data_IF_330285864991
#
_entry.id   IF_330285864991
#
_cell.length_a   1.000
_cell.length_b   1.000
_cell.length_c   1.000
_cell.angle_alpha   90.00
_cell.angle_beta   90.00
_cell.angle_gamma   90.00
#
_symmetry.space_group_name_H-M   'P 1'
#
loop_
_entity.id
_entity.type
_entity.pdbx_description
1 polymer ?
#
# COMPACT_ATOMS: atom_id res chain seq x y z
N UNK A 1 2.69 7.54 8.76
CA UNK A 1 2.71 7.72 7.11
C UNK A 1 1.52 8.72 6.95
N UNK A 2 1.72 8.95 6.26
CA UNK A 2 -0.03 9.59 5.51
C UNK A 2 -0.05 9.58 4.38
N UNK A 3 -1.68 9.06 4.08
CA UNK A 3 -2.10 8.22 3.12
C UNK A 3 -0.80 9.24 1.51
N UNK A 4 -0.77 10.42 1.88
CA UNK A 4 0.20 10.87 0.31
C UNK A 4 1.28 9.81 0.38
N UNK A 5 2.28 9.74 1.75
CA UNK A 5 3.31 9.22 1.56
C UNK A 5 3.41 7.68 1.02
N UNK A 6 2.03 7.14 1.76
CA UNK A 6 1.59 5.67 0.64
C UNK A 6 1.61 5.91 -0.65
N UNK A 7 1.13 6.74 -1.17
CA UNK A 7 0.79 6.82 -2.77
C UNK A 7 2.56 7.40 -3.23
N UNK A 8 3.25 7.82 -2.90
CA UNK A 8 4.06 8.21 -3.22
C UNK A 8 5.39 7.12 -3.00
N UNK A 9 5.19 6.24 -2.48
CA UNK A 9 6.02 5.28 -2.57
C UNK A 9 5.29 4.15 -3.22
N UNK A 10 4.08 3.95 -3.58
CA UNK A 10 3.55 2.95 -4.38
C UNK A 10 4.18 3.86 -5.95
N UNK A 11 3.76 4.96 -6.68
CA UNK A 11 4.42 5.68 -7.58
C UNK A 11 5.54 5.51 -7.64
N UNK A 12 6.51 5.25 -6.88
CA UNK A 12 7.99 5.45 -6.55
C UNK A 12 8.43 3.80 -7.19
N UNK A 13 8.17 3.06 -6.72
CA UNK A 13 7.69 1.73 -7.03
C UNK A 13 7.66 1.30 -7.84
N UNK A 14 6.32 1.85 -8.62
CA UNK A 14 5.73 1.46 -9.98
C UNK A 14 6.50 1.98 -10.83
N UNK A 15 7.33 3.11 -11.23
CA UNK A 15 8.01 3.67 -11.69
C UNK A 15 9.67 2.91 -11.86
N UNK A 16 10.22 2.84 -10.93
CA UNK A 16 11.31 1.84 -10.42
C UNK A 16 11.06 0.51 -11.32
N UNK A 17 10.36 -0.25 -11.63
CA UNK A 17 10.34 -1.20 -11.25
C UNK A 17 10.05 -1.41 -13.15
N UNK A 18 9.16 -0.05 -13.67
CA UNK A 18 8.70 -0.17 -15.34
C UNK A 18 9.93 0.17 -15.95
N UNK A 19 11.04 1.08 -15.34
CA UNK A 19 12.70 1.23 -15.83
C UNK A 19 13.48 0.14 -16.12
N UNK A 20 13.82 -0.57 -14.60
CA UNK A 20 14.77 -1.49 -14.32
C UNK A 20 14.02 -2.23 -15.50
N UNK A 21 12.82 -3.19 -15.23
CA UNK A 21 12.87 -4.11 -16.28
C UNK A 21 12.35 -3.61 -17.86
N UNK A 22 12.73 -2.81 -18.35
CA UNK A 22 11.88 -2.19 -19.24
C UNK A 22 10.29 -3.00 -19.58
N UNK A 23 9.81 -2.90 -18.84
CA UNK A 23 8.35 -3.54 -18.74
C UNK A 23 7.38 -2.48 -19.80
N UNK A 24 6.14 -3.42 -19.80
CA UNK A 24 4.86 -2.90 -20.30
C UNK A 24 4.14 -2.06 -19.73
N UNK A 25 4.47 -2.75 -18.25
CA UNK A 25 3.74 -1.79 -17.07
C UNK A 25 4.81 -1.92 -15.80
N UNK A 26 4.58 -1.13 -14.85
CA UNK A 26 5.57 -1.26 -13.43
C UNK A 26 4.33 -1.23 -12.27
N UNK A 27 4.54 -2.11 -11.59
CA UNK A 27 4.06 -2.29 -10.52
C UNK A 27 4.12 -1.76 -8.68
N UNK A 28 3.78 -1.34 -8.09
CA UNK A 28 4.28 -0.57 -6.43
C UNK A 28 3.14 -0.89 -5.70
N UNK A 29 3.54 -1.62 -5.19
CA UNK A 29 2.45 -1.59 -3.79
C UNK A 29 3.05 -1.54 -2.52
N UNK A 30 2.70 -0.28 -2.13
CA UNK A 30 3.19 0.12 -0.82
C UNK A 30 1.85 -0.09 0.64
N UNK A 31 2.45 -0.40 1.87
CA UNK A 31 1.45 -0.87 2.65
C UNK A 31 2.08 0.73 3.79
N UNK A 32 0.78 0.28 4.78
CA UNK A 32 0.29 1.90 5.62
C UNK A 32 -0.65 2.69 6.35
N UNK A 33 -0.17 3.39 7.44
CA UNK A 33 -1.04 4.24 8.34
C UNK A 33 -1.56 5.38 7.67
N UNK A 34 -2.72 5.61 7.82
CA UNK A 34 -3.33 7.02 7.41
C UNK A 34 -4.71 6.99 8.52
N UNK A 35 -4.93 8.64 8.58
CA UNK A 35 -5.57 8.72 9.57
C UNK A 35 -6.75 8.81 9.03
N UNK A 36 -7.65 8.56 9.75
CA UNK A 36 -9.66 8.01 9.87
C UNK A 36 -10.13 8.36 10.81
N UNK A 37 -10.87 9.22 10.80
CA UNK A 37 -11.68 9.93 12.27
C UNK A 37 -12.38 8.52 12.76
N UNK A 38 -12.86 8.71 14.33
CA UNK A 38 -14.05 7.39 14.60
C UNK A 38 -13.42 6.44 14.83
N UNK A 39 -11.89 5.82 14.46
CA UNK A 39 -11.23 4.73 14.88
C UNK A 39 -10.64 4.99 16.48
N UNK A 40 -10.29 3.60 16.71
CA UNK A 40 -10.08 3.53 18.04
C UNK A 40 -8.46 4.39 18.33
N UNK A 41 -7.71 3.95 17.36
CA UNK A 41 -5.86 4.92 17.08
C UNK A 41 -5.88 6.03 16.35
N UNK A 42 -7.26 6.54 15.39
CA UNK A 42 -7.42 7.39 14.40
C UNK A 42 -6.55 6.79 13.26
N UNK A 43 -6.24 5.78 13.26
CA UNK A 43 -5.88 5.21 12.05
C UNK A 43 -5.92 4.50 11.49
N UNK A 44 -6.07 3.33 9.77
CA UNK A 44 -6.20 2.59 9.62
C UNK A 44 -4.48 1.89 8.66
N UNK A 45 -4.18 0.88 8.57
CA UNK A 45 -3.62 0.63 8.03
C UNK A 45 -3.98 -0.35 6.27
N UNK A 46 -3.76 0.17 5.41
CA UNK A 46 -3.95 -0.33 4.30
C UNK A 46 -3.12 -0.54 3.16
N UNK A 47 -2.67 -1.57 2.44
CA UNK A 47 -1.93 -1.86 0.73
C UNK A 47 -2.22 -1.01 -0.24
N UNK A 48 -1.85 -0.10 -0.71
CA UNK A 48 -2.30 0.45 -2.28
C UNK A 48 -1.52 -0.07 -3.22
N UNK A 49 -1.84 -0.14 -3.92
CA UNK A 49 -1.15 -0.93 -5.54
C UNK A 49 -1.42 0.35 -6.37
N UNK A 50 -0.20 0.88 -6.89
CA UNK A 50 0.35 1.84 -8.39
C UNK A 50 0.29 1.16 -9.91
N UNK A 51 -0.08 1.23 -10.30
CA UNK A 51 0.05 0.32 -12.07
C UNK A 51 0.38 1.64 -12.98
N UNK A 52 1.93 1.66 -13.13
CA UNK A 52 1.91 2.67 -14.08
C UNK A 52 2.18 2.10 -15.70
N UNK A 53 1.80 2.70 -16.76
CA UNK A 53 1.92 2.03 -18.54
C UNK A 53 3.42 2.82 -18.62
N UNK A 54 3.93 2.73 -19.95
CA UNK A 54 5.07 3.45 -20.86
C UNK A 54 4.58 4.77 -21.13
N UNK A 55 3.45 5.09 -21.12
CA UNK A 55 3.68 6.35 -21.46
C UNK A 55 3.30 7.19 -19.68
N UNK A 56 3.10 6.70 -18.83
CA UNK A 56 3.52 7.09 -17.41
C UNK A 56 2.41 7.23 -17.26
N UNK A 57 1.01 6.44 -17.66
CA UNK A 57 -0.02 6.52 -17.59
C UNK A 57 -0.52 5.76 -16.03
N UNK A 58 -1.13 6.13 -14.89
CA UNK A 58 -1.62 5.48 -13.45
C UNK A 58 -2.80 5.44 -13.45
N UNK A 59 -3.12 4.01 -12.39
CA UNK A 59 -3.85 3.73 -11.72
C UNK A 59 -3.89 3.58 -10.51
N UNK A 60 -4.73 3.88 -9.57
CA UNK A 60 -4.53 3.36 -8.03
C UNK A 60 -5.61 2.65 -7.82
N UNK A 61 -5.19 1.32 -6.98
CA UNK A 61 -6.17 0.52 -6.18
C UNK A 61 -6.11 0.32 -5.06
N UNK A 62 -6.63 0.33 -3.86
CA UNK A 62 -6.32 -0.09 -2.61
C UNK A 62 -7.23 -1.59 -2.04
N UNK A 63 -6.52 -1.80 -1.00
CA UNK A 63 -6.99 -3.49 -0.52
C UNK A 63 -7.97 -2.91 0.76
N UNK A 64 -8.69 -3.46 1.43
CA UNK A 64 -9.34 -3.59 2.44
C UNK A 64 -8.43 -2.91 3.81
N UNK A 65 -8.88 -1.97 4.59
CA UNK A 65 -8.28 -1.32 5.23
C UNK A 65 -9.09 -2.14 6.83
N UNK A 66 -8.10 -1.69 7.96
CA UNK A 66 -8.35 -1.90 9.22
C UNK A 66 -7.65 -1.06 10.41
N UNK A 67 -7.92 -1.70 11.29
CA UNK A 67 -7.56 -0.95 12.53
C UNK A 67 -6.38 -1.72 13.10
N UNK A 68 -5.00 -1.09 13.80
CA UNK A 68 -4.44 -1.93 13.96
C UNK A 68 -3.91 -2.06 15.28
N UNK A 69 -3.16 -2.81 15.85
CA UNK A 69 -2.96 -2.40 17.80
C UNK A 69 -2.45 -1.48 18.40
N UNK A 70 -3.16 -0.46 19.06
CA UNK A 70 -2.20 0.60 19.97
C UNK A 70 -1.30 0.78 20.15
N UNK A 71 -0.71 -0.52 20.38
CA UNK A 71 0.65 -0.92 21.20
C UNK A 71 1.81 -0.84 19.78
N UNK A 72 1.54 -1.18 18.95
CA UNK A 72 2.27 -1.29 17.82
C UNK A 72 2.42 0.45 17.29
N UNK A 73 1.38 0.87 16.97
CA UNK A 73 1.43 2.03 16.90
C UNK A 73 1.61 3.37 17.24
N UNK A 74 1.48 3.20 18.70
CA UNK A 74 2.19 4.24 19.69
C UNK A 74 3.89 4.05 19.69
N UNK A 75 4.72 2.76 19.51
CA UNK A 75 5.91 3.01 19.23
C UNK A 75 6.53 3.11 17.43
N UNK A 76 6.05 2.52 16.91
CA UNK A 76 5.65 3.08 15.32
C UNK A 76 5.76 4.97 15.29
N UNK A 77 4.80 5.57 15.61
CA UNK A 77 5.31 6.87 15.77
C UNK A 77 5.80 7.48 17.04
N UNK A 78 6.57 6.67 17.47
CA UNK A 78 7.43 7.50 18.55
C UNK A 78 9.07 7.35 18.19
N UNK A 79 8.80 6.39 17.15
CA UNK A 79 9.93 6.31 16.07
C UNK A 79 10.71 5.13 16.35
N UNK A 80 10.12 4.26 18.07
CA UNK A 80 10.57 3.15 18.97
C UNK A 80 11.01 2.05 18.02
N UNK A 81 10.41 1.86 16.54
CA UNK A 81 10.32 0.81 15.96
C UNK A 81 10.18 1.39 14.27
N UNK A 82 10.83 0.98 13.79
CA UNK A 82 10.34 1.61 11.83
C UNK A 82 9.35 0.93 11.21
N UNK A 83 9.33 -0.49 11.39
CA UNK A 83 8.48 -1.74 10.95
C UNK A 83 7.25 -2.30 11.99
N UNK A 84 5.94 -2.46 11.83
CA UNK A 84 4.90 -3.03 12.16
C UNK A 84 5.39 -4.30 12.69
N UNK A 85 5.84 -5.20 11.92
CA UNK A 85 6.42 -6.25 11.91
C UNK A 85 7.48 -6.51 13.24
N UNK A 86 8.15 -5.92 13.19
CA UNK A 86 8.88 -5.99 14.50
C UNK A 86 8.07 -6.40 15.95
N UNK A 87 7.43 -5.40 16.14
CA UNK A 87 6.10 -5.55 17.28
C UNK A 87 5.36 -6.72 17.49
N UNK A 88 4.78 -6.70 15.85
CA UNK A 88 4.02 -7.75 16.01
C UNK A 88 4.70 -9.70 16.34
N UNK A 89 5.72 -9.62 15.53
CA UNK A 89 6.84 -10.68 15.85
C UNK A 89 7.23 -10.80 17.79
N UNK A 90 7.22 -9.51 18.08
CA UNK A 90 7.43 -9.48 19.95
C UNK A 90 6.21 -9.89 20.45
N UNK A 91 4.88 -9.59 19.98
CA UNK A 91 3.37 -9.77 20.52
C UNK A 91 3.42 -11.15 20.49
N UNK A 92 3.55 -11.86 19.28
CA UNK A 92 3.07 -12.92 18.61
C UNK A 92 4.31 -13.91 19.18
N UNK A 93 5.13 -13.96 19.69
CA UNK A 93 6.25 -14.61 19.13
C UNK A 93 6.59 -15.94 18.14
N UNK A 94 5.94 -15.25 17.07
CA UNK A 94 6.40 -15.88 15.45
C UNK A 94 7.13 -15.06 14.89
N UNK A 95 8.23 -15.53 14.78
CA UNK A 95 9.67 -14.92 13.67
C UNK A 95 9.51 -14.72 12.55
N UNK A 96 8.47 -15.74 11.68
CA UNK A 96 8.26 -15.56 10.35
C UNK A 96 6.76 -14.93 9.89
N UNK A 97 6.22 -14.36 10.75
CA UNK A 97 5.59 -13.75 10.72
C UNK A 97 5.01 -13.09 9.34
N UNK A 98 5.67 -12.37 8.97
CA UNK A 98 6.02 -11.48 7.78
C UNK A 98 6.07 -11.91 6.41
N UNK A 99 6.69 -12.58 6.32
CA UNK A 99 7.08 -13.84 5.06
C UNK A 99 5.20 -14.79 4.76
N UNK A 100 4.73 -15.28 6.22
CA UNK A 100 3.97 -16.00 5.83
C UNK A 100 2.66 -14.78 5.73
N UNK A 101 1.53 -15.27 6.69
CA UNK A 101 0.25 -14.19 6.99
C UNK A 101 0.28 -12.96 6.99
N UNK A 102 1.73 -12.36 7.41
CA UNK A 102 1.59 -10.75 7.63
C UNK A 102 0.60 -10.67 9.16
N UNK A 103 0.85 -9.12 9.53
CA UNK A 103 0.17 -8.65 10.34
C UNK A 103 -1.23 -9.19 10.65
N UNK A 104 -1.74 -8.89 9.51
CA UNK A 104 -3.43 -9.23 9.18
C UNK A 104 -3.77 -10.51 9.44
N UNK A 105 -2.95 -11.53 8.70
CA UNK A 105 -3.26 -12.67 9.06
C UNK A 105 -3.57 -13.56 10.61
N UNK A 106 -2.38 -12.42 11.19
CA UNK A 106 -2.70 -12.81 13.07
C UNK A 106 -3.66 -12.16 13.01
N UNK A 107 -3.83 -11.39 13.01
CA UNK A 107 -5.16 -10.56 13.78
C UNK A 107 -6.17 -11.05 13.45
N UNK A 108 -6.21 -11.35 11.91
CA UNK A 108 -7.48 -12.76 11.07
C UNK A 108 -7.77 -14.00 11.98
N UNK A 109 -7.12 -14.25 12.28
CA UNK A 109 -6.64 -16.13 12.34
C UNK A 109 -6.62 -16.44 10.88
N UNK A 110 -5.60 -16.16 9.85
CA UNK A 110 -5.47 -16.35 8.87
C UNK A 110 -6.79 -16.21 8.14
N UNK A 111 -8.09 -15.52 8.39
CA UNK A 111 -9.13 -15.96 6.84
C UNK A 111 -8.76 -14.25 6.10
N UNK A 112 -8.12 -13.70 6.16
CA UNK A 112 -7.30 -13.07 5.28
C UNK A 112 -5.54 -12.88 5.67
N UNK A 113 -4.79 -13.05 4.66
CA UNK A 113 -3.48 -12.59 4.25
C UNK A 113 -2.72 -11.35 4.18
N UNK A 114 -1.77 -10.97 4.14
CA UNK A 114 -0.85 -10.27 3.17
C UNK A 114 -1.22 -10.49 1.62
N UNK A 115 -0.93 -11.84 1.61
CA UNK A 115 -0.95 -12.29 -0.18
C UNK A 115 -2.54 -11.78 -0.51
N UNK A 116 -3.66 -11.76 0.18
CA UNK A 116 -4.82 -11.60 -0.37
C UNK A 116 -5.03 -9.98 -0.05
N UNK A 117 -5.10 -9.29 0.72
CA UNK A 117 -4.45 -7.67 0.47
C UNK A 117 -3.49 -7.45 -0.50
N UNK A 118 -2.43 -8.04 -0.94
CA UNK A 118 -2.09 -7.49 -1.92
C UNK A 118 -2.78 -7.70 -4.06
N UNK A 119 -3.18 -8.75 -3.56
CA UNK A 119 -4.47 -9.65 -4.57
C UNK A 119 -5.27 -8.52 -4.95
N UNK A 120 -6.28 -8.23 -3.48
CA UNK A 120 -7.08 -7.18 -3.69
C UNK A 120 -6.63 -5.69 -4.53
N UNK A 121 -5.46 -5.29 -3.93
CA UNK A 121 -4.93 -3.80 -4.10
C UNK A 121 -4.97 -3.61 -5.89
N UNK A 122 -4.14 -4.88 -6.47
CA UNK A 122 -3.62 -5.17 -7.73
C UNK A 122 -5.32 -5.19 -8.77
N UNK A 123 -5.96 -5.92 -8.23
CA UNK A 123 -7.40 -6.34 -9.14
C UNK A 123 -8.20 -5.13 -9.00
N UNK A 124 -7.98 -3.94 -8.02
CA UNK A 124 -8.52 -2.93 -7.97
C UNK A 124 -7.86 -2.06 -8.59
N UNK A 125 -6.61 -2.09 -9.03
CA UNK A 125 -5.99 -0.59 -9.60
C UNK A 125 -6.21 -1.33 -10.95
N UNK A 126 -6.48 -2.52 -11.42
CA UNK A 126 -6.75 -2.96 -12.56
C UNK A 126 -8.14 -2.64 -13.16
N UNK A 127 -8.82 -2.03 -12.67
CA UNK A 127 -10.31 -1.92 -12.51
C UNK A 127 -10.43 -0.61 -13.66
N UNK A 128 -9.78 0.29 -13.85
CA UNK A 128 -9.74 1.89 -15.10
C UNK A 128 -9.54 1.19 -16.01
N UNK A 129 -7.67 0.47 -16.05
CA UNK A 129 -7.29 -0.56 -17.26
C UNK A 129 -8.11 -1.62 -18.09
N UNK A 130 -8.68 -2.69 -17.37
CA UNK A 130 -9.93 -3.37 -17.98
C UNK A 130 -11.16 -2.89 -18.63
N UNK A 131 -11.96 -1.81 -18.05
CA UNK A 131 -12.47 -1.20 -18.36
C UNK A 131 -11.99 0.32 -19.47
N UNK A 132 -11.53 0.37 -19.64
CA UNK A 132 -10.79 1.41 -20.45
C UNK A 132 -11.65 2.29 -21.59
N UNK A 133 -12.66 1.63 -22.01
CA UNK A 133 -13.96 1.82 -22.98
C UNK A 133 -15.20 3.26 -21.94
N UNK A 134 -14.71 2.89 -20.68
CA UNK A 134 -15.76 3.26 -19.55
C UNK A 134 -15.01 4.52 -18.90
N UNK A 135 -13.59 4.19 -18.65
CA UNK A 135 -12.63 5.18 -18.11
C UNK A 135 -11.49 5.87 -19.42
N UNK A 136 -12.82 6.31 -19.92
CA UNK A 136 -12.59 6.85 -21.68
C UNK A 136 -11.69 8.65 -21.44
N UNK A 137 -10.86 8.79 -20.44
CA UNK A 137 -10.13 10.16 -19.86
C UNK A 137 -8.56 9.80 -20.00
N UNK A 138 -8.02 10.62 -19.99
CA UNK A 138 -6.63 11.18 -19.48
C UNK A 138 -6.36 10.79 -18.32
N UNK A 139 -5.44 10.07 -17.80
CA UNK A 139 -5.13 9.58 -16.72
C UNK A 139 -4.01 10.13 -16.27
N UNK A 140 -3.51 10.60 -14.80
CA UNK A 140 -2.79 11.15 -13.98
C UNK A 140 -1.62 10.48 -14.45
N UNK A 141 -0.49 11.44 -14.75
CA UNK A 141 1.13 11.35 -15.07
C UNK A 141 2.06 10.99 -14.28
N UNK A 142 2.41 9.48 -13.72
CA UNK A 142 2.86 9.15 -12.80
C UNK A 142 3.88 10.18 -12.39
N UNK A 143 4.60 10.69 -13.66
CA UNK A 143 5.99 11.42 -13.07
C UNK A 143 5.84 12.76 -13.10
N UNK A 144 4.65 13.40 -13.42
CA UNK A 144 3.95 14.81 -13.21
C UNK A 144 3.26 14.74 -11.57
N UNK A 145 2.52 14.03 -11.50
CA UNK A 145 2.31 13.36 -10.13
C UNK A 145 3.02 13.56 -9.08
N UNK A 146 4.22 12.68 -8.99
CA UNK A 146 5.10 12.34 -8.26
C UNK A 146 6.58 13.63 -7.48
N UNK A 147 6.43 14.76 -8.76
CA UNK A 147 6.92 15.51 -8.54
C UNK A 147 6.68 16.79 -7.84
N UNK A 148 4.98 16.39 -8.30
CA UNK A 148 4.08 17.71 -7.71
C UNK A 148 3.47 17.32 -6.08
N UNK A 149 3.52 15.89 -5.65
CA UNK A 149 3.29 15.31 -4.14
C UNK A 149 4.66 15.48 -3.26
N UNK A 150 5.79 15.79 -4.20
CA UNK A 150 6.90 15.77 -3.60
C UNK A 150 7.26 17.28 -2.86
N UNK A 151 6.29 18.11 -3.26
CA UNK A 151 6.76 19.45 -3.54
C UNK A 151 5.78 19.94 -2.04
N UNK A 152 4.50 19.49 -1.70
CA UNK A 152 3.69 19.81 -0.76
C UNK A 152 4.36 18.54 0.60
#
# INVERSE_FOLDING_TARGET
MSLNQIIIGGIERALKSLEYFNAEYGIGIEAGFYRVPATITGFLEQQICVIVDREYGMTIGGSSSFEFPPTVLKKIFSGEIREAEEEIIRITNISSIGEKQGAVGFLTQNIITRLDLSIQSVLMALIPRINRRIYNVEWPNAKKILEKMKKL
#
